data_IF_376673345718
#
_entry.id   IF_376673345718
#
_cell.length_a   1.000
_cell.length_b   1.000
_cell.length_c   1.000
_cell.angle_alpha   90.00
_cell.angle_beta   90.00
_cell.angle_gamma   90.00
#
_symmetry.space_group_name_H-M   'P 1'
#
loop_
_entity.id
_entity.type
_entity.pdbx_description
1 polymer ?
#
# COMPACT_ATOMS: atom_id res chain seq x y z
N UNK A 1 22.66 20.09 -26.28
CA UNK A 1 21.08 19.06 -25.55
C UNK A 1 20.96 19.88 -24.38
N UNK A 2 19.56 20.87 -24.02
CA UNK A 2 19.34 21.25 -22.93
C UNK A 2 19.07 19.73 -22.29
N UNK A 3 19.68 19.87 -20.48
CA UNK A 3 19.49 18.64 -19.71
C UNK A 3 18.32 18.76 -18.96
N UNK A 4 16.75 18.30 -19.87
CA UNK A 4 15.62 17.74 -19.16
C UNK A 4 16.14 17.17 -17.94
N UNK A 5 16.87 17.20 -16.92
CA UNK A 5 16.75 16.79 -15.46
C UNK A 5 15.61 17.17 -14.89
N UNK A 6 14.46 16.40 -14.01
CA UNK A 6 13.68 16.61 -13.57
C UNK A 6 13.98 17.29 -12.24
N UNK A 7 13.37 18.89 -11.95
CA UNK A 7 13.59 19.78 -10.94
C UNK A 7 12.43 18.98 -9.70
N UNK A 8 13.06 18.99 -8.41
CA UNK A 8 12.26 19.01 -7.29
C UNK A 8 11.98 19.80 -6.63
N UNK A 9 10.73 20.21 -6.06
CA UNK A 9 10.47 20.89 -4.93
C UNK A 9 9.70 20.37 -3.90
N UNK A 10 10.81 20.66 -2.44
CA UNK A 10 9.87 20.09 -1.38
C UNK A 10 9.90 21.17 -0.88
N UNK A 11 8.10 21.25 -0.38
CA UNK A 11 7.42 21.98 0.91
C UNK A 11 7.61 21.14 2.25
N UNK A 12 8.18 22.40 3.22
CA UNK A 12 7.89 21.32 4.72
C UNK A 12 7.56 22.81 5.44
N UNK A 13 6.34 22.51 5.79
CA UNK A 13 5.78 23.66 6.93
C UNK A 13 5.32 25.03 6.30
N UNK A 14 5.06 24.97 4.71
CA UNK A 14 5.38 25.85 4.33
C UNK A 14 6.43 26.51 3.27
N UNK A 15 7.37 26.37 4.14
CA UNK A 15 8.69 26.46 3.48
C UNK A 15 9.17 25.79 2.50
N UNK A 16 9.50 26.46 1.32
CA UNK A 16 10.10 25.27 -0.61
C UNK A 16 11.77 25.54 -0.28
N UNK A 17 12.24 24.54 -0.54
CA UNK A 17 13.51 24.24 -0.96
C UNK A 17 13.49 23.62 -2.00
N UNK A 18 14.42 23.91 -3.24
CA UNK A 18 14.37 23.14 -4.42
C UNK A 18 15.45 22.10 -4.64
N UNK A 19 16.69 22.81 -3.62
CA UNK A 19 18.04 22.13 -3.29
C UNK A 19 18.18 20.72 -2.59
N UNK A 20 17.85 19.79 -3.62
CA UNK A 20 17.66 18.26 -3.01
C UNK A 20 19.02 17.49 -3.60
N UNK A 21 19.60 16.92 -2.50
CA UNK A 21 20.53 16.21 -2.99
C UNK A 21 19.86 14.38 -3.32
N UNK A 22 18.93 13.45 -2.77
CA UNK A 22 18.10 12.55 -3.26
C UNK A 22 16.83 12.92 -2.78
N UNK A 23 15.75 11.89 -3.49
CA UNK A 23 14.36 11.96 -3.01
C UNK A 23 14.17 10.12 -3.10
N UNK A 24 13.20 9.51 -2.36
CA UNK A 24 12.70 7.82 -2.30
C UNK A 24 11.73 8.10 -1.68
N UNK A 25 10.48 8.21 -2.83
CA UNK A 25 9.43 8.20 -2.44
C UNK A 25 8.81 6.48 -2.81
N UNK A 26 7.94 5.54 -1.76
CA UNK A 26 8.03 4.47 -1.69
C UNK A 26 5.93 4.43 -1.74
N UNK A 27 5.49 4.16 -3.05
CA UNK A 27 3.84 3.39 -2.91
C UNK A 27 3.93 2.20 -2.83
N UNK A 28 2.50 1.50 -2.26
CA UNK A 28 2.59 0.53 -1.70
C UNK A 28 0.53 0.06 -1.97
N UNK A 29 0.71 -0.82 -2.50
CA UNK A 29 -0.86 -1.43 -2.96
C UNK A 29 -1.14 -1.95 -2.09
N UNK A 30 -0.77 -2.57 -0.77
CA UNK A 30 -1.41 -3.43 0.18
C UNK A 30 -1.78 -2.19 1.60
N UNK A 31 -2.57 -1.93 2.17
CA UNK A 31 -2.93 -1.63 2.94
C UNK A 31 -2.16 -1.15 4.15
N UNK A 32 -1.65 -0.34 3.23
CA UNK A 32 0.22 0.10 4.23
C UNK A 32 0.46 1.88 3.64
N UNK A 33 0.52 2.66 4.40
CA UNK A 33 1.29 3.67 4.45
C UNK A 33 2.40 4.05 3.27
N UNK A 34 2.02 4.71 2.63
CA UNK A 34 3.08 5.10 1.51
C UNK A 34 4.30 6.12 2.34
N UNK A 35 5.40 5.55 2.21
CA UNK A 35 6.88 6.17 2.92
C UNK A 35 7.62 6.96 2.12
N UNK A 36 8.39 7.85 2.40
CA UNK A 36 9.24 9.07 2.01
C UNK A 36 10.73 9.04 2.79
N UNK A 37 11.45 9.09 1.79
CA UNK A 37 12.92 9.65 2.51
C UNK A 37 14.09 11.06 1.79
N UNK A 38 13.68 11.99 2.20
CA UNK A 38 14.77 13.15 1.33
C UNK A 38 15.63 13.37 1.96
N UNK A 39 16.97 14.17 1.42
CA UNK A 39 18.06 14.08 1.93
C UNK A 39 18.51 15.85 1.27
N UNK A 40 18.67 16.60 2.22
CA UNK A 40 18.77 18.30 2.01
C UNK A 40 20.06 18.53 2.42
N UNK A 41 20.77 19.43 1.62
CA UNK A 41 21.47 20.03 2.71
C UNK A 41 21.63 20.77 3.25
N UNK A 42 22.08 21.27 4.97
CA UNK A 42 22.18 21.41 5.60
C UNK A 42 22.28 23.37 5.80
N UNK A 43 21.50 24.23 6.20
CA UNK A 43 22.26 25.53 6.07
C UNK A 43 22.20 26.48 4.99
N UNK A 44 21.46 25.71 4.16
CA UNK A 44 21.46 26.05 2.21
C UNK A 44 20.44 27.45 2.48
N UNK A 45 19.42 27.61 3.15
CA UNK A 45 18.50 28.60 3.19
C UNK A 45 18.91 29.42 4.93
N UNK A 46 18.95 30.56 5.29
CA UNK A 46 19.64 30.73 6.26
C UNK A 46 18.22 30.26 7.50
N UNK A 47 17.10 30.40 7.17
CA UNK A 47 15.39 29.32 7.88
C UNK A 47 15.85 27.99 8.12
N UNK A 48 16.28 27.26 7.66
CA UNK A 48 16.56 25.87 7.70
C UNK A 48 17.91 25.20 8.36
N UNK A 49 18.00 25.79 9.54
CA UNK A 49 19.04 25.42 10.48
C UNK A 49 19.13 24.19 10.95
N UNK A 50 20.21 23.69 11.79
CA UNK A 50 19.88 22.63 13.22
C UNK A 50 19.13 22.21 13.59
N UNK A 51 18.81 23.71 14.63
CA UNK A 51 17.88 24.19 15.12
C UNK A 51 16.51 23.87 14.94
N UNK A 52 15.78 24.76 13.61
CA UNK A 52 15.07 24.41 13.20
C UNK A 52 14.18 22.81 12.41
N UNK A 53 15.35 21.75 12.30
CA UNK A 53 15.27 20.81 11.98
C UNK A 53 15.06 19.78 13.31
N UNK A 54 15.51 20.41 14.46
CA UNK A 54 15.41 19.58 15.86
C UNK A 54 13.98 20.27 16.21
N UNK A 55 13.81 21.57 16.11
CA UNK A 55 12.65 21.56 17.03
C UNK A 55 10.97 21.08 15.93
N UNK A 56 11.33 20.44 14.81
CA UNK A 56 10.34 20.40 14.00
C UNK A 56 9.88 19.16 14.29
N UNK A 57 8.53 19.46 14.68
CA UNK A 57 7.22 18.01 15.11
C UNK A 57 7.07 17.44 13.97
N UNK A 58 5.53 16.75 14.03
CA UNK A 58 4.88 16.19 13.52
C UNK A 58 4.72 17.22 11.79
N UNK A 59 5.64 17.48 11.33
CA UNK A 59 5.24 18.44 10.43
C UNK A 59 5.28 17.90 8.88
N UNK A 60 3.94 18.45 7.80
CA UNK A 60 3.67 18.19 6.75
C UNK A 60 4.74 18.43 5.68
N UNK A 61 4.99 17.47 4.77
CA UNK A 61 5.90 17.57 3.50
C UNK A 61 5.19 17.26 2.45
N UNK A 62 5.48 18.39 1.17
CA UNK A 62 4.80 18.31 0.07
C UNK A 62 6.00 17.94 -1.17
N UNK A 63 5.93 17.06 -1.56
CA UNK A 63 7.20 16.81 -2.32
C UNK A 63 6.75 17.19 -4.12
N UNK A 64 7.21 17.80 -4.55
CA UNK A 64 6.53 18.07 -6.25
C UNK A 64 7.65 17.91 -7.11
N UNK A 65 6.99 17.12 -8.42
CA UNK A 65 8.27 17.11 -9.34
C UNK A 65 7.66 18.23 -10.76
N UNK A 66 8.91 18.72 -11.13
CA UNK A 66 8.93 19.56 -11.92
C UNK A 66 9.91 19.35 -13.59
N UNK A 67 8.83 18.75 -14.19
CA UNK A 67 9.24 18.60 -15.73
C UNK A 67 9.44 19.61 -16.55
N UNK A 68 10.82 19.99 -17.14
CA UNK A 68 11.24 21.47 -17.73
C UNK A 68 9.78 20.97 -19.04
N UNK A 69 8.94 21.70 -19.12
CA UNK A 69 7.82 21.92 -20.39
C UNK A 69 6.67 21.21 -19.75
N UNK A 70 6.41 20.90 -18.34
CA UNK A 70 5.25 20.63 -17.87
C UNK A 70 4.92 21.13 -16.63
N UNK A 71 4.01 20.71 -16.61
CA UNK A 71 2.80 21.32 -15.07
C UNK A 71 3.37 20.63 -13.93
N UNK A 72 4.13 21.29 -12.64
CA UNK A 72 3.82 20.93 -11.65
C UNK A 72 2.97 19.69 -11.67
N UNK A 73 3.63 18.22 -10.66
CA UNK A 73 3.60 16.95 -10.30
C UNK A 73 3.20 16.91 -9.40
N UNK A 74 2.32 16.54 -8.00
CA UNK A 74 2.75 16.19 -6.13
C UNK A 74 2.96 14.47 -7.02
N UNK A 75 4.36 14.57 -6.24
CA UNK A 75 4.85 13.20 -6.07
C UNK A 75 3.84 12.69 -4.70
N UNK A 76 3.88 12.87 -4.01
CA UNK A 76 3.97 13.04 -2.33
C UNK A 76 3.45 14.42 -1.45
N UNK A 77 2.69 13.35 -0.42
CA UNK A 77 2.43 14.55 0.51
C UNK A 77 2.01 13.55 1.87
N UNK A 78 2.63 13.92 3.14
CA UNK A 78 2.66 13.33 4.29
C UNK A 78 3.37 14.37 5.25
N UNK A 79 3.34 13.33 6.47
CA UNK A 79 3.89 13.33 7.67
C UNK A 79 5.50 12.94 8.14
N UNK A 80 6.36 13.84 8.65
CA UNK A 80 7.53 13.92 8.97
C UNK A 80 7.65 13.11 10.33
N UNK A 81 8.14 11.82 10.35
CA UNK A 81 8.35 10.83 11.46
C UNK A 81 9.40 10.92 11.98
N UNK A 82 10.49 11.34 11.34
CA UNK A 82 11.90 10.94 11.95
C UNK A 82 12.34 12.07 10.55
N UNK A 83 13.71 12.85 11.62
CA UNK A 83 14.59 13.96 11.00
C UNK A 83 16.11 13.41 11.49
N UNK A 84 16.76 13.34 10.79
CA UNK A 84 18.38 12.39 11.31
C UNK A 84 19.35 13.91 10.56
N UNK A 85 20.23 14.56 10.87
CA UNK A 85 20.69 15.90 11.37
C UNK A 85 21.95 14.79 11.52
N UNK A 86 23.08 15.05 10.09
CA UNK A 86 24.82 14.88 9.91
C UNK A 86 25.28 16.05 10.33
N UNK A 87 25.71 16.87 11.43
CA UNK A 87 26.43 17.91 11.37
C UNK A 87 27.55 18.14 10.30
N UNK A 88 28.45 16.83 10.43
CA UNK A 88 29.49 16.90 9.78
C UNK A 88 29.29 16.86 8.16
N UNK A 89 27.99 15.88 7.85
CA UNK A 89 28.32 15.77 6.70
C UNK A 89 27.47 17.33 5.88
N UNK A 90 26.72 17.86 6.67
CA UNK A 90 26.01 18.94 6.61
C UNK A 90 25.27 18.62 5.99
N UNK A 91 24.24 17.50 6.09
CA UNK A 91 23.17 16.61 5.35
C UNK A 91 21.57 16.30 6.72
N UNK A 92 20.89 16.99 6.28
CA UNK A 92 19.46 16.51 6.87
C UNK A 92 18.96 15.35 5.82
N UNK A 93 18.29 14.34 6.49
CA UNK A 93 17.64 12.89 6.21
C UNK A 93 15.86 13.03 6.91
N UNK A 94 15.07 13.77 6.08
CA UNK A 94 13.79 13.23 6.65
C UNK A 94 12.75 12.44 5.47
N UNK A 95 12.09 11.60 6.76
CA UNK A 95 11.62 10.16 6.74
C UNK A 95 10.22 10.22 7.37
N UNK A 96 9.21 9.70 6.45
CA UNK A 96 7.92 9.45 7.27
C UNK A 96 6.90 8.97 6.25
N UNK A 97 5.60 8.95 6.62
CA UNK A 97 4.41 8.17 6.25
C UNK A 97 3.52 9.29 5.12
N UNK A 98 2.96 8.97 4.53
CA UNK A 98 1.46 9.41 3.75
C UNK A 98 0.51 9.77 5.29
N UNK A 99 -0.28 10.91 4.94
CA UNK A 99 -1.52 10.88 6.09
C UNK A 99 -2.10 9.45 6.75
N UNK A 100 -1.82 8.49 5.89
CA UNK A 100 -2.58 7.42 6.59
C UNK A 100 -2.28 7.07 7.96
N UNK A 101 -1.00 7.82 8.05
CA UNK A 101 -0.19 7.87 9.56
C UNK A 101 -1.23 8.38 10.80
N UNK A 102 -1.91 9.42 9.92
CA UNK A 102 -2.93 9.66 11.51
C UNK A 102 -3.94 8.72 12.13
N UNK A 103 -4.62 7.55 11.00
CA UNK A 103 -4.96 6.72 11.35
C UNK A 103 -4.66 6.02 11.38
N UNK A 104 -3.35 5.06 11.31
CA UNK A 104 -2.66 4.73 12.04
C UNK A 104 -1.91 4.46 13.26
N UNK A 105 -2.17 5.90 13.92
CA UNK A 105 -1.40 5.61 15.10
C UNK A 105 -2.77 6.40 15.79
N UNK A 106 -3.95 6.53 15.62
CA UNK A 106 -5.07 6.43 16.22
C UNK A 106 -5.72 5.30 16.81
N UNK A 107 -5.68 5.12 18.07
CA UNK A 107 -6.33 4.05 18.80
C UNK A 107 -8.03 4.57 18.56
N UNK A 108 -9.01 2.76 18.54
CA UNK A 108 -10.53 3.44 18.23
C UNK A 108 -10.87 3.45 19.82
N UNK A 109 -11.40 4.16 20.17
CA UNK A 109 -12.19 4.37 20.96
C UNK A 109 -13.76 4.71 21.64
N UNK A 110 -14.22 4.71 20.29
CA UNK A 110 -15.79 4.41 20.20
C UNK A 110 -16.34 3.30 19.30
N UNK A 111 -17.83 3.23 19.86
CA UNK A 111 -18.93 2.68 18.76
C UNK A 111 -19.31 2.80 17.68
N UNK A 112 -19.45 2.43 16.72
CA UNK A 112 -19.99 2.59 15.44
C UNK A 112 -21.43 1.95 15.26
N UNK A 113 -22.42 2.26 16.48
CA UNK A 113 -23.67 1.83 15.79
C UNK A 113 -24.72 2.03 14.82
N UNK A 114 -25.22 1.34 13.87
CA UNK A 114 -25.96 1.32 13.23
C UNK A 114 -25.51 2.55 12.23
N UNK A 115 -24.18 2.37 11.43
CA UNK A 115 -23.84 3.20 10.46
C UNK A 115 -23.21 2.13 9.65
N UNK A 116 -23.63 2.58 8.43
CA UNK A 116 -23.07 1.89 7.33
C UNK A 116 -21.17 2.13 6.89
N UNK A 117 -20.34 1.08 6.27
CA UNK A 117 -19.20 1.41 5.80
C UNK A 117 -18.92 2.45 5.77
N UNK A 118 -19.79 2.94 4.71
CA UNK A 118 -19.17 4.60 3.99
C UNK A 118 -19.19 5.48 4.85
N UNK A 119 -20.13 5.47 5.76
CA UNK A 119 -20.36 6.57 6.56
C UNK A 119 -19.20 6.91 7.99
N UNK A 120 -18.93 5.55 8.11
CA UNK A 120 -17.75 5.47 9.19
C UNK A 120 -16.56 5.98 8.86
N UNK A 121 -16.12 5.55 7.10
CA UNK A 121 -15.14 6.05 6.46
C UNK A 121 -15.05 7.58 6.44
N UNK A 122 -16.52 7.99 6.20
CA UNK A 122 -16.44 9.49 6.28
C UNK A 122 -16.56 10.79 7.49
N UNK A 123 -16.60 10.08 8.37
CA UNK A 123 -16.56 10.09 9.65
C UNK A 123 -15.06 10.22 9.99
N UNK A 124 -14.44 9.35 10.10
CA UNK A 124 -13.12 9.24 10.22
C UNK A 124 -12.32 10.41 9.85
N UNK A 125 -12.41 10.07 8.44
CA UNK A 125 -12.03 10.87 7.54
C UNK A 125 -12.33 12.88 7.71
N UNK A 126 -13.19 12.79 7.99
CA UNK A 126 -13.23 14.59 8.30
C UNK A 126 -12.41 15.00 9.54
N UNK A 127 -12.45 13.41 10.61
CA UNK A 127 -11.31 14.21 12.06
C UNK A 127 -10.46 14.23 11.62
N UNK A 128 -9.68 13.79 10.90
CA UNK A 128 -8.07 13.71 10.39
C UNK A 128 -8.00 14.78 9.35
N UNK A 129 -8.91 15.64 8.91
CA UNK A 129 -8.56 16.60 8.04
C UNK A 129 -8.69 15.90 6.43
N UNK A 130 -8.73 14.80 6.17
CA UNK A 130 -8.66 14.24 4.91
C UNK A 130 -10.45 14.20 3.86
N UNK A 131 -9.79 14.36 2.73
CA UNK A 131 -11.31 14.46 1.48
C UNK A 131 -11.74 13.05 2.12
N UNK A 132 -13.01 12.56 1.96
CA UNK A 132 -13.52 11.71 1.61
C UNK A 132 -13.58 11.26 0.58
N UNK A 133 -13.35 10.33 -0.75
CA UNK A 133 -13.39 9.50 -1.59
C UNK A 133 -14.51 8.32 -1.48
N UNK A 134 -15.49 8.28 -1.20
CA UNK A 134 -16.10 7.12 -1.21
C UNK A 134 -17.39 6.48 -1.76
N UNK A 135 -17.64 5.13 -2.07
CA UNK A 135 -18.47 4.66 -2.61
C UNK A 135 -19.89 4.32 -1.64
N UNK A 136 -21.04 4.80 -1.87
CA UNK A 136 -21.88 4.70 -0.62
C UNK A 136 -22.38 2.75 -0.48
N UNK A 137 -22.32 2.41 0.31
CA UNK A 137 -22.46 1.15 1.10
C UNK A 137 -23.81 1.22 1.54
N UNK A 138 -24.50 -0.16 1.56
CA UNK A 138 -25.69 -0.58 1.99
C UNK A 138 -26.03 -1.23 3.36
N UNK A 139 -24.86 -1.94 3.83
CA UNK A 139 -25.05 -2.81 4.60
C UNK A 139 -24.29 -2.21 5.90
N UNK A 140 -25.35 -2.38 7.40
CA UNK A 140 -24.93 -1.38 8.28
C UNK A 140 -23.79 -2.41 9.27
N UNK A 141 -23.00 -2.17 9.49
CA UNK A 141 -22.12 -3.04 10.47
C UNK A 141 -22.33 -3.18 11.87
N UNK A 142 -23.62 -2.78 12.09
CA UNK A 142 -24.18 -4.08 13.38
C UNK A 142 -24.46 -5.37 13.01
N UNK A 143 -24.46 -5.76 11.66
CA UNK A 143 -25.05 -6.86 11.68
C UNK A 143 -23.45 -7.73 11.00
N UNK A 144 -22.26 -7.22 10.58
CA UNK A 144 -20.80 -7.48 10.72
C UNK A 144 -21.10 -8.00 12.32
N UNK A 145 -20.57 -6.87 13.39
CA UNK A 145 -21.01 -7.07 14.55
C UNK A 145 -21.78 -8.86 15.24
N UNK A 146 -23.08 -8.63 14.58
CA UNK A 146 -23.85 -9.82 14.85
C UNK A 146 -23.24 -11.25 14.38
N UNK A 147 -22.91 -11.67 13.53
CA UNK A 147 -22.28 -12.71 12.81
C UNK A 147 -20.88 -12.73 13.69
N UNK A 148 -19.51 -11.70 13.96
CA UNK A 148 -18.72 -11.58 14.73
C UNK A 148 -18.72 -11.85 16.00
N UNK A 149 -19.55 -11.44 16.88
CA UNK A 149 -19.84 -12.02 18.47
C UNK A 149 -20.05 -13.03 18.83
N UNK A 150 -20.09 -14.24 17.64
CA UNK A 150 -19.79 -15.82 17.26
C UNK A 150 -18.46 -16.23 17.37
N UNK A 151 -17.67 -15.42 16.97
CA UNK A 151 -16.32 -15.44 16.94
C UNK A 151 -15.48 -14.38 17.92
N UNK A 152 -16.00 -13.89 18.12
CA UNK A 152 -15.41 -12.54 19.26
C UNK A 152 -15.32 -12.31 20.80
N UNK A 153 -16.17 -13.12 21.51
CA UNK A 153 -16.14 -13.66 22.43
C UNK A 153 -14.58 -13.85 23.26
N UNK A 154 -13.49 -14.08 22.34
CA UNK A 154 -12.50 -14.35 22.73
C UNK A 154 -11.41 -13.35 21.78
N UNK A 155 -11.48 -12.22 21.18
CA UNK A 155 -10.33 -11.18 21.03
C UNK A 155 -10.92 -10.22 20.20
N UNK A 156 -11.34 -9.39 20.46
CA UNK A 156 -12.03 -8.18 19.91
C UNK A 156 -11.59 -7.51 20.79
N UNK A 157 -11.70 -7.44 22.35
CA UNK A 157 -11.78 -6.57 23.64
C UNK A 157 -9.79 -7.05 23.98
N UNK A 158 -8.94 -7.69 22.95
CA UNK A 158 -8.09 -7.74 23.84
C UNK A 158 -6.57 -7.54 22.75
N UNK A 159 -6.68 -6.64 21.80
CA UNK A 159 -5.75 -6.03 20.83
C UNK A 159 -5.93 -4.73 20.80
N UNK A 160 -5.54 -3.57 21.13
CA UNK A 160 -6.16 -1.99 20.81
C UNK A 160 -6.20 -2.06 19.34
N UNK A 161 -7.25 -1.93 18.34
CA UNK A 161 -7.02 -1.60 16.85
C UNK A 161 -6.88 -0.50 16.41
N UNK A 162 -6.41 0.42 15.56
CA UNK A 162 -5.90 1.42 14.65
C UNK A 162 -7.69 1.35 13.78
N UNK A 163 -7.13 2.65 13.58
CA UNK A 163 -8.58 3.46 13.07
C UNK A 163 -8.68 2.83 11.69
N UNK A 164 -7.10 2.58 11.48
CA UNK A 164 -6.85 2.07 9.92
C UNK A 164 -7.22 0.94 9.83
N UNK A 165 -6.78 -0.34 10.91
CA UNK A 165 -7.21 -1.73 10.34
C UNK A 165 -8.62 -1.87 11.14
N UNK A 166 -9.48 -1.26 11.41
CA UNK A 166 -10.96 -0.95 11.09
C UNK A 166 -11.25 -0.56 9.92
N UNK A 167 -10.87 0.49 9.32
CA UNK A 167 -11.06 0.33 7.65
C UNK A 167 -10.57 -0.23 7.14
N UNK A 168 -9.63 -0.90 6.63
CA UNK A 168 -9.17 -2.09 6.33
C UNK A 168 -9.43 -3.42 6.52
N UNK A 169 -10.35 -3.51 7.57
CA UNK A 169 -10.99 -4.41 7.89
C UNK A 169 -12.94 -5.34 7.01
N UNK A 170 -13.27 -3.03 7.01
CA UNK A 170 -14.64 -2.80 6.30
C UNK A 170 -13.87 -3.10 5.26
N UNK A 171 -13.18 -2.49 4.15
CA UNK A 171 -12.90 -2.59 3.13
C UNK A 171 -12.94 -4.11 2.74
N UNK A 172 -12.15 -5.12 3.34
CA UNK A 172 -11.93 -6.51 3.21
C UNK A 172 -13.48 -7.47 3.13
N UNK A 173 -14.12 -6.80 4.22
CA UNK A 173 -15.66 -7.17 3.95
C UNK A 173 -16.30 -7.13 2.73
N UNK A 174 -16.27 -5.68 2.33
CA UNK A 174 -17.24 -5.13 1.08
C UNK A 174 -16.78 -5.37 -0.27
N UNK A 175 -15.15 -6.11 -0.06
CA UNK A 175 -14.35 -6.34 -1.25
C UNK A 175 -14.02 -4.90 -1.88
N UNK A 176 -13.54 -3.65 -1.05
CA UNK A 176 -13.73 -2.21 -1.39
C UNK A 176 -11.92 -2.45 -1.41
N UNK A 177 -11.76 -1.56 -2.09
CA UNK A 177 -10.15 -0.86 -2.45
C UNK A 177 -10.14 0.49 -1.31
N UNK A 178 -8.82 0.53 -0.60
CA UNK A 178 -8.76 1.66 0.44
C UNK A 178 -7.38 1.79 -0.06
N UNK A 179 -7.16 3.25 0.33
CA UNK A 179 -5.73 3.79 0.10
C UNK A 179 -5.53 5.69 0.38
N UNK A 180 -5.01 5.73 0.84
CA UNK A 180 -4.59 7.67 0.85
C UNK A 180 -3.77 7.79 -0.34
N UNK A 181 -4.44 8.70 -1.09
CA UNK A 181 -3.76 9.52 -1.79
C UNK A 181 -3.87 11.30 -1.65
N UNK A 182 -2.58 11.71 -1.65
CA UNK A 182 -2.53 13.10 -1.29
C UNK A 182 -3.33 13.51 0.16
N UNK A 183 -4.31 14.71 -0.38
CA UNK A 183 -5.10 14.41 1.18
C UNK A 183 -6.48 13.97 0.71
N UNK A 184 -6.81 12.90 -0.08
CA UNK A 184 -7.80 11.65 -0.72
C UNK A 184 -8.14 10.96 0.22
N UNK A 185 -8.58 10.12 1.35
CA UNK A 185 -9.66 8.93 1.41
C UNK A 185 -10.00 8.16 0.53
N UNK A 186 -9.92 7.28 -0.48
CA UNK A 186 -10.64 6.18 -0.92
C UNK A 186 -10.95 5.31 -0.67
N UNK A 187 -12.10 5.14 -0.83
CA UNK A 187 -13.00 3.77 -0.12
C UNK A 187 -13.86 3.69 -1.13
N UNK A 188 -13.60 2.68 -2.29
CA UNK A 188 -14.23 2.49 -3.62
C UNK A 188 -14.30 0.66 -4.25
N UNK A 189 -15.24 0.34 -4.44
CA UNK A 189 -15.53 -0.57 -4.99
C UNK A 189 -14.21 -1.14 -5.86
N UNK A 190 -13.42 -2.72 -5.89
CA UNK A 190 -12.50 -2.89 -6.46
C UNK A 190 -12.82 -3.14 -7.91
N UNK A 191 -12.58 -1.83 -8.91
CA UNK A 191 -12.73 -1.96 -10.46
C UNK A 191 -11.66 -2.50 -11.05
N UNK A 192 -11.64 -3.87 -11.64
CA UNK A 192 -11.09 -3.91 -12.94
C UNK A 192 -10.39 -3.21 -13.44
N UNK A 193 -9.07 -2.74 -13.07
CA UNK A 193 -8.14 -1.68 -14.54
C UNK A 193 -7.86 -2.79 -15.33
N UNK A 194 -7.90 -2.08 -16.90
CA UNK A 194 -7.00 -2.48 -17.80
C UNK A 194 -5.73 -2.77 -17.62
N UNK A 195 -5.21 -4.02 -17.52
CA UNK A 195 -3.35 -3.81 -17.72
C UNK A 195 -2.53 -2.80 -18.46
N UNK A 196 -1.93 -1.95 -18.38
CA UNK A 196 -1.17 -1.45 -19.28
C UNK A 196 -0.13 -1.91 -19.53
N UNK A 197 0.16 -1.55 -20.04
CA UNK A 197 1.04 -2.58 -21.56
C UNK A 197 2.74 -2.13 -20.78
N UNK A 198 3.51 -3.27 -20.79
CA UNK A 198 4.97 -3.13 -19.72
C UNK A 198 6.14 -3.74 -20.62
N UNK A 199 7.08 -3.34 -21.82
CA UNK A 199 7.81 -3.62 -22.76
C UNK A 199 9.33 -4.08 -21.82
N UNK A 200 9.58 -4.95 -22.03
CA UNK A 200 11.29 -5.52 -21.75
C UNK A 200 11.81 -4.23 -22.48
N UNK A 201 11.89 -4.05 -23.18
CA UNK A 201 12.56 -2.64 -23.90
C UNK A 201 12.70 -1.37 -23.48
N UNK A 202 11.68 -1.12 -23.07
CA UNK A 202 11.59 0.18 -22.01
C UNK A 202 12.04 0.14 -20.35
N UNK A 203 12.39 -1.21 -20.09
CA UNK A 203 13.17 -1.86 -18.67
C UNK A 203 14.82 -1.16 -19.05
N UNK A 204 14.96 -0.21 -17.77
CA UNK A 204 16.85 -0.32 -17.46
C UNK A 204 17.35 -1.77 -17.29
N UNK A 205 16.10 -2.50 -16.52
CA UNK A 205 17.22 -3.87 -15.72
C UNK A 205 15.68 -4.64 -15.24
N UNK A 206 15.31 -5.83 -15.68
CA UNK A 206 14.17 -6.44 -15.40
C UNK A 206 14.52 -8.14 -14.94
N UNK A 207 13.81 -8.51 -13.81
CA UNK A 207 14.23 -9.88 -13.30
C UNK A 207 12.81 -9.93 -12.61
N UNK A 208 12.61 -12.02 -12.83
CA UNK A 208 11.67 -12.26 -12.13
C UNK A 208 11.94 -13.77 -11.27
N UNK A 209 11.92 -13.52 -10.10
CA UNK A 209 11.55 -14.48 -9.16
C UNK A 209 10.22 -15.48 -9.28
N UNK A 210 11.09 -16.59 -9.64
CA UNK A 210 10.02 -18.14 -9.77
C UNK A 210 10.21 -18.67 -7.93
N UNK A 211 9.23 -18.61 -7.48
CA UNK A 211 9.44 -19.98 -6.08
C UNK A 211 8.84 -21.21 -6.44
N UNK A 212 10.15 -21.65 -6.66
CA UNK A 212 9.66 -23.52 -6.58
C UNK A 212 9.23 -24.41 -5.90
N UNK A 213 9.10 -24.21 -4.59
CA UNK A 213 8.95 -24.78 -3.84
C UNK A 213 7.60 -24.17 -2.58
N UNK A 214 6.71 -23.18 -3.62
CA UNK A 214 5.73 -23.34 -2.83
C UNK A 214 4.59 -24.00 -2.58
N UNK A 215 4.10 -24.47 -1.76
CA UNK A 215 2.47 -25.42 -1.55
C UNK A 215 1.18 -24.57 -2.80
N UNK A 216 1.44 -25.66 -3.51
CA UNK A 216 -0.12 -25.42 -4.41
C UNK A 216 -1.20 -25.97 -4.67
N UNK A 217 -1.05 -26.31 -3.53
CA UNK A 217 -2.87 -27.02 -3.13
C UNK A 217 -2.86 -25.99 -1.69
N UNK A 218 -3.93 -25.91 -1.01
CA UNK A 218 -4.30 -25.68 0.39
C UNK A 218 -5.58 -26.20 1.12
N UNK A 219 -5.39 -26.33 2.13
CA UNK A 219 -6.74 -27.42 2.45
C UNK A 219 -6.89 -27.02 3.97
N UNK A 220 -8.26 -26.30 3.87
CA UNK A 220 -8.48 -26.45 5.65
C UNK A 220 -9.58 -27.39 6.20
N UNK A 221 -9.29 -27.67 7.40
CA UNK A 221 -9.94 -28.86 8.55
C UNK A 221 -10.44 -28.35 9.41
N UNK A 222 -11.78 -27.90 9.93
CA UNK A 222 -12.57 -27.44 11.13
C UNK A 222 -13.11 -28.63 11.66
N UNK A 223 -13.63 -28.97 12.58
CA UNK A 223 -14.18 -28.98 13.86
C UNK A 223 -15.34 -28.66 14.03
N UNK A 224 -16.48 -28.49 13.08
CA UNK A 224 -17.97 -27.59 13.99
C UNK A 224 -18.90 -28.27 14.88
N UNK A 225 -18.49 -27.64 16.40
CA UNK A 225 -19.31 -28.26 17.19
C UNK A 225 -20.81 -28.03 17.26
N UNK A 226 -21.38 -27.12 16.31
CA UNK A 226 -23.10 -27.02 16.29
C UNK A 226 -23.31 -28.08 15.57
N UNK A 227 -22.57 -28.46 14.09
CA UNK A 227 -23.20 -29.64 13.35
C UNK A 227 -22.23 -31.29 13.72
N UNK A 228 -21.62 -31.18 14.42
CA UNK A 228 -21.41 -32.14 14.78
C UNK A 228 -19.97 -33.32 13.52
N UNK A 229 -19.64 -32.50 12.94
CA UNK A 229 -19.15 -33.31 11.56
C UNK A 229 -17.60 -32.22 11.39
N UNK A 230 -16.92 -32.89 10.99
CA UNK A 230 -15.41 -32.26 10.50
C UNK A 230 -15.99 -32.05 9.05
N UNK A 231 -15.77 -30.46 8.68
CA UNK A 231 -15.67 -30.33 7.54
C UNK A 231 -13.99 -30.11 6.76
N UNK A 232 -13.66 -30.16 5.74
CA UNK A 232 -12.55 -30.37 5.26
C UNK A 232 -12.74 -29.84 3.67
N UNK A 233 -12.20 -28.27 3.35
CA UNK A 233 -12.11 -27.98 2.02
C UNK A 233 -10.28 -27.96 1.50
N UNK A 234 -10.68 -27.66 0.14
CA UNK A 234 -9.58 -27.61 -0.39
C UNK A 234 -9.43 -26.57 -1.69
N UNK A 235 -8.68 -26.05 -2.00
CA UNK A 235 -8.08 -25.53 -3.36
C UNK A 235 -6.70 -25.34 -3.62
N UNK A 236 -6.78 -25.24 -4.81
CA UNK A 236 -5.88 -25.20 -5.65
C UNK A 236 -5.17 -26.84 -6.78
N UNK A 237 -3.89 -27.02 -7.33
CA UNK A 237 -3.67 -28.14 -8.50
C UNK A 237 -3.15 -29.16 -7.17
N UNK A 238 -4.02 -30.17 -6.74
CA UNK A 238 -3.70 -30.86 -6.05
C UNK A 238 -1.91 -32.25 -6.57
N UNK A 239 -1.52 -31.33 -7.20
CA UNK A 239 0.34 -31.77 -7.23
C UNK A 239 1.50 -30.98 -6.93
N UNK A 240 2.06 -31.69 -5.84
CA UNK A 240 3.17 -31.02 -5.19
C UNK A 240 3.02 -31.17 -3.51
N UNK A 241 3.68 -30.21 -3.06
CA UNK A 241 3.28 -29.86 -1.66
C UNK A 241 1.97 -29.14 -1.27
N UNK A 242 1.31 -30.09 -0.09
CA UNK A 242 0.18 -28.41 0.62
C UNK A 242 0.54 -28.26 1.51
N UNK A 243 -0.27 -26.83 1.75
CA UNK A 243 -0.57 -26.11 3.16
C UNK A 243 -1.89 -26.98 3.42
N UNK A 244 -1.68 -27.44 5.04
CA UNK A 244 -2.94 -27.63 5.59
C UNK A 244 -2.67 -26.77 6.78
N UNK A 245 -3.93 -26.19 7.33
CA UNK A 245 -4.69 -25.17 8.04
C UNK A 245 -5.80 -25.79 9.18
N UNK A 246 -5.53 -26.12 9.95
CA UNK A 246 -6.75 -26.49 11.54
C UNK A 246 -7.18 -25.52 12.03
N UNK A 247 -8.58 -24.90 11.91
CA UNK A 247 -9.74 -23.67 12.68
C UNK A 247 -10.58 -23.92 13.38
N UNK A 248 -11.41 -24.00 13.77
CA UNK A 248 -12.25 -24.38 15.18
C UNK A 248 -13.13 -23.82 14.56
N UNK A 249 -14.41 -24.50 14.40
CA UNK A 249 -16.01 -23.81 14.75
C UNK A 249 -16.54 -23.18 13.23
N UNK A 250 -15.70 -23.26 11.97
CA UNK A 250 -16.31 -22.58 10.63
C UNK A 250 -17.40 -23.85 10.24
N UNK A 251 -17.96 -22.67 9.22
CA UNK A 251 -19.10 -23.52 8.58
C UNK A 251 -18.43 -23.37 7.14
N UNK A 252 -19.15 -24.38 6.18
CA UNK A 252 -18.63 -24.62 4.62
C UNK A 252 -18.10 -23.76 4.07
N UNK A 253 -18.78 -22.39 3.76
CA UNK A 253 -18.77 -21.32 2.86
C UNK A 253 -17.64 -20.68 3.90
N UNK A 254 -17.58 -20.26 5.01
CA UNK A 254 -16.36 -19.90 5.77
C UNK A 254 -14.90 -20.89 5.27
N UNK A 255 -15.14 -22.05 5.13
CA UNK A 255 -13.97 -22.74 5.42
C UNK A 255 -13.39 -22.58 3.69
N UNK A 256 -14.65 -22.08 2.76
CA UNK A 256 -14.12 -22.09 1.39
C UNK A 256 -13.31 -20.92 0.78
N UNK A 257 -14.20 -19.77 1.90
CA UNK A 257 -13.35 -18.71 1.84
C UNK A 257 -12.03 -18.50 2.34
N UNK A 258 -12.02 -19.24 3.43
CA UNK A 258 -10.87 -19.16 4.05
C UNK A 258 -9.34 -20.00 3.38
N UNK A 259 -10.12 -21.08 2.94
CA UNK A 259 -8.63 -21.69 1.76
C UNK A 259 -8.61 -20.90 0.20
N UNK A 260 -9.34 -20.07 -0.19
CA UNK A 260 -8.90 -19.45 -1.38
C UNK A 260 -8.57 -18.23 -0.87
N UNK A 261 -8.94 -17.63 0.21
CA UNK A 261 -7.95 -16.63 0.54
C UNK A 261 -6.55 -16.73 0.82
N UNK A 262 -6.00 -18.02 1.59
CA UNK A 262 -4.94 -18.28 1.99
C UNK A 262 -4.28 -18.62 0.75
N UNK A 263 -4.54 -19.58 -0.74
CA UNK A 263 -4.30 -19.96 -1.72
C UNK A 263 -3.57 -18.40 -2.65
N UNK A 264 -4.61 -17.42 -2.46
CA UNK A 264 -4.54 -15.97 -3.12
C UNK A 264 -2.71 -15.74 -2.67
N UNK A 265 -2.96 -15.86 -1.31
CA UNK A 265 -1.64 -15.63 -0.48
C UNK A 265 -0.41 -15.85 -0.52
N UNK A 266 -0.84 -17.63 -1.27
CA UNK A 266 0.34 -18.47 -1.63
C UNK A 266 0.61 -17.83 -2.95
N UNK A 267 -0.17 -17.58 -3.90
CA UNK A 267 -0.11 -17.21 -5.45
C UNK A 267 0.79 -16.21 -5.47
N UNK A 268 0.27 -15.17 -4.62
CA UNK A 268 1.29 -13.72 -4.63
C UNK A 268 2.50 -13.79 -4.51
N UNK A 269 3.23 -14.74 -3.96
CA UNK A 269 5.01 -14.83 -3.94
C UNK A 269 5.54 -15.90 -4.98
N UNK A 270 4.09 -16.64 -5.76
CA UNK A 270 4.65 -17.57 -6.75
C UNK A 270 5.66 -17.31 -7.82
N UNK A 271 5.35 -15.90 -8.68
CA UNK A 271 6.33 -15.14 -9.30
C UNK A 271 6.19 -13.79 -9.06
N UNK A 272 7.48 -13.26 -8.66
CA UNK A 272 7.37 -11.84 -8.51
C UNK A 272 8.34 -11.35 -9.45
N UNK A 273 7.70 -10.16 -10.42
CA UNK A 273 8.52 -9.18 -11.40
C UNK A 273 8.67 -7.69 -11.04
N UNK A 274 10.61 -7.90 -10.40
CA UNK A 274 11.12 -6.90 -10.62
C UNK A 274 11.52 -6.02 -11.82
N UNK A 275 11.11 -4.73 -11.86
CA UNK A 275 11.37 -3.64 -13.00
C UNK A 275 11.82 -2.65 -12.64
N UNK A 276 12.94 -1.81 -13.37
CA UNK A 276 13.57 -0.77 -13.26
C UNK A 276 13.21 -0.48 -14.39
N UNK A 277 12.86 1.24 -14.46
CA UNK A 277 12.82 1.41 -15.57
C UNK A 277 12.61 3.04 -15.32
N UNK A 278 13.12 4.14 -16.36
CA UNK A 278 13.21 5.45 -16.89
C UNK A 278 11.85 5.99 -15.70
N UNK A 279 11.78 6.97 -14.86
CA UNK A 279 10.90 7.32 -13.76
C UNK A 279 9.17 8.20 -14.56
N UNK A 280 8.47 7.46 -14.38
CA UNK A 280 7.02 7.81 -14.95
C UNK A 280 5.74 7.65 -13.98
N UNK A 281 4.88 8.40 -13.91
CA UNK A 281 3.76 8.82 -12.87
C UNK A 281 2.63 7.72 -13.18
N UNK A 282 2.42 7.39 -14.05
CA UNK A 282 1.07 6.74 -14.50
C UNK A 282 1.11 5.12 -13.91
N UNK A 283 2.26 4.94 -13.12
CA UNK A 283 2.42 3.25 -12.56
C UNK A 283 2.05 3.74 -11.18
N UNK A 284 0.73 3.26 -10.72
CA UNK A 284 0.87 2.67 -9.46
C UNK A 284 0.72 1.90 -8.58
N UNK A 285 0.54 1.71 -7.13
CA UNK A 285 0.13 0.48 -7.05
C UNK A 285 -1.44 -0.02 -7.23
N UNK A 286 -1.83 -1.64 -7.15
CA UNK A 286 -3.01 -2.10 -7.71
C UNK A 286 -3.34 -1.78 -9.09
N UNK A 287 -2.54 -0.91 -9.51
CA UNK A 287 -2.77 -1.03 -11.30
C UNK A 287 -2.14 -2.66 -12.08
N UNK A 288 -2.51 -3.53 -13.01
CA UNK A 288 -2.55 -4.51 -13.71
C UNK A 288 -1.31 -4.10 -14.52
N UNK A 289 -0.26 -4.69 -14.98
CA UNK A 289 0.02 -5.22 -15.91
C UNK A 289 0.62 -6.11 -16.73
N UNK A 290 0.74 -5.83 -18.04
CA UNK A 290 1.07 -7.25 -19.06
C UNK A 290 2.53 -6.89 -19.48
N UNK A 291 3.34 -7.82 -19.14
CA UNK A 291 4.69 -7.73 -19.40
C UNK A 291 4.50 -8.67 -21.34
N UNK A 292 5.31 -7.89 -21.64
CA UNK A 292 5.75 -8.31 -23.40
C UNK A 292 6.75 -8.14 -23.96
N UNK A 293 7.13 -9.04 -24.84
CA UNK A 293 8.54 -9.10 -25.29
C UNK A 293 9.88 -10.32 -24.65
N UNK A 294 9.17 -10.94 -24.01
CA UNK A 294 9.80 -11.96 -23.31
C UNK A 294 9.66 -13.58 -24.18
N UNK A 295 8.77 -13.55 -24.79
CA UNK A 295 8.58 -14.41 -26.42
C UNK A 295 8.64 -16.36 -25.20
N UNK A 296 8.23 -16.15 -24.05
CA UNK A 296 7.97 -16.90 -22.83
C UNK A 296 6.50 -16.80 -22.27
N UNK A 297 6.59 -18.07 -21.17
CA UNK A 297 5.75 -18.24 -20.28
C UNK A 297 5.37 -17.25 -19.33
N UNK A 298 6.30 -16.08 -19.29
CA UNK A 298 6.46 -15.09 -18.25
C UNK A 298 5.66 -13.75 -18.61
N UNK A 299 5.58 -14.25 -20.41
CA UNK A 299 4.62 -13.02 -20.80
C UNK A 299 2.87 -13.27 -20.20
N UNK A 300 2.38 -12.65 -19.41
CA UNK A 300 1.41 -12.42 -18.51
C UNK A 300 1.03 -11.29 -17.52
N UNK A 301 -0.15 -11.01 -17.14
CA UNK A 301 -0.59 -10.16 -16.17
C UNK A 301 0.39 -10.44 -15.08
N UNK A 302 0.95 -9.13 -14.87
CA UNK A 302 0.94 -9.06 -13.04
C UNK A 302 0.60 -7.88 -12.31
N UNK A 303 0.22 -7.89 -11.11
CA UNK A 303 -0.34 -7.08 -10.78
C UNK A 303 0.72 -5.84 -9.55
N UNK A 304 1.27 -4.71 -9.60
CA UNK A 304 1.92 -4.41 -8.72
C UNK A 304 1.78 -3.72 -7.59
N UNK A 305 2.71 -4.39 -6.27
CA UNK A 305 2.62 -3.99 -5.37
C UNK A 305 3.04 -3.01 -5.06
N UNK A 306 4.29 -2.40 -5.40
CA UNK A 306 4.90 -1.33 -4.84
C UNK A 306 5.39 -0.55 -6.14
N UNK A 307 5.71 0.90 -5.75
CA UNK A 307 6.07 1.50 -6.62
C UNK A 307 7.30 2.26 -6.16
N UNK A 308 8.85 2.51 -6.13
CA UNK A 308 9.92 2.63 -5.40
C UNK A 308 10.55 4.02 -6.44
N UNK A 309 10.28 5.04 -6.57
CA UNK A 309 10.45 6.38 -7.12
C UNK A 309 11.62 6.84 -6.41
N UNK A 310 13.33 6.98 -7.20
CA UNK A 310 14.25 7.72 -6.93
C UNK A 310 14.85 8.87 -7.26
N UNK A 311 14.85 9.75 -6.99
CA UNK A 311 15.47 11.15 -8.07
C UNK A 311 16.52 11.03 -7.34
N UNK A 312 17.35 11.82 -7.84
CA UNK A 312 18.98 11.70 -7.26
C UNK A 312 19.76 11.89 -8.52
N UNK A 313 20.98 13.12 -7.92
CA UNK A 313 21.27 14.03 -9.05
C UNK A 313 22.19 12.91 -9.96
N UNK A 314 22.94 11.46 -9.44
CA UNK A 314 23.76 10.98 -10.23
C UNK A 314 22.84 9.98 -11.17
N UNK A 315 21.83 9.43 -10.54
CA UNK A 315 20.57 8.53 -11.50
C UNK A 315 19.59 9.05 -12.66
N UNK A 316 19.45 10.06 -11.97
CA UNK A 316 18.36 11.01 -12.45
C UNK A 316 17.15 10.81 -11.66
N UNK A 317 15.84 10.11 -12.51
CA UNK A 317 15.05 9.84 -12.42
C UNK A 317 14.55 8.53 -12.83
N UNK A 318 14.25 7.85 -11.47
CA UNK A 318 14.21 6.43 -11.88
C UNK A 318 13.05 6.08 -11.35
N UNK A 319 12.51 4.55 -11.58
CA UNK A 319 11.54 4.18 -10.99
C UNK A 319 11.89 2.53 -11.08
N UNK A 320 11.67 1.73 -9.54
CA UNK A 320 11.21 0.46 -9.43
C UNK A 320 10.04 -0.41 -8.93
N UNK A 321 9.62 -0.84 -9.70
CA UNK A 321 8.24 -1.64 -9.63
C UNK A 321 9.00 -3.38 -9.34
N UNK A 322 7.94 -3.52 -8.41
CA UNK A 322 7.57 -4.70 -7.28
C UNK A 322 6.40 -5.17 -8.17
N UNK A 323 6.09 -6.39 -8.78
CA UNK A 323 4.82 -6.59 -9.10
C UNK A 323 4.58 -8.34 -9.03
N UNK A 324 3.68 -9.01 -8.44
CA UNK A 324 3.03 -10.22 -8.16
C UNK A 324 2.67 -10.66 -9.63
N UNK A 325 2.75 -12.15 -10.10
CA UNK A 325 1.57 -12.51 -11.20
C UNK A 325 0.20 -12.58 -10.37
N UNK A 326 -0.78 -12.54 -11.88
CA UNK A 326 -2.16 -12.68 -11.49
C UNK A 326 -2.15 -13.83 -12.53
N UNK A 327 -1.89 -15.30 -11.72
CA UNK A 327 -2.30 -16.50 -12.64
C UNK A 327 -3.68 -16.83 -12.78
N UNK A 328 -4.59 -16.79 -13.69
CA UNK A 328 -5.61 -17.02 -14.40
C UNK A 328 -5.96 -18.65 -14.34
#
# INVERSE_FOLDING_TARGET
>A
MQNNVPIVRVTIDGMVTHDIIAIKVRHLGYYGADRFMVDIPLGLTAAMDANYFNTLGSAEITVEVIVPSSVSLILFIGQIDNVRIDILDRTVQLCGRDLSARLIDTEISEAFLNQTSSQIVQLIAARHGLTPNVTPTSTSVGQYYELDHARSVLGINSRSGSEWDLLSRLAQLENFDLSVTGTVLNFNMNTAQSPLALNVHDCINLYIDVAKTLPVSTSVKSWNTRSKNVISESSGIAIGASASLIKPNLTTGQAQELVKYHQKCLMQHSSILIAKMPGELDLMPAIPVFLYGTESTLDQVYMIDSVVREITTDQGFVQTLRAHALIN
#
